data_IF_096604944754
#
_entry.id   IF_096604944754
#
_cell.length_a   1.000
_cell.length_b   1.000
_cell.length_c   1.000
_cell.angle_alpha   90.00
_cell.angle_beta   90.00
_cell.angle_gamma   90.00
#
_symmetry.space_group_name_H-M   'P 1'
#
loop_
_entity.id
_entity.type
_entity.pdbx_description
1 polymer ?
#
# COMPACT_ATOMS: atom_id res chain seq x y z
N UNK A 1 4.15 6.64 13.85
CA UNK A 1 3.45 8.14 14.02
C UNK A 1 4.27 8.93 14.26
N UNK A 2 5.48 9.42 14.89
CA UNK A 2 6.13 10.67 15.43
C UNK A 2 7.26 10.62 14.12
N UNK A 3 7.05 9.79 13.40
CA UNK A 3 8.01 10.19 12.10
C UNK A 3 6.94 10.99 11.07
N UNK A 4 5.94 10.55 10.71
CA UNK A 4 4.83 10.81 10.14
C UNK A 4 4.64 12.36 10.37
N UNK A 5 4.16 12.43 11.41
CA UNK A 5 3.91 14.14 12.48
C UNK A 5 4.91 14.72 11.93
N UNK A 6 6.45 14.33 12.01
CA UNK A 6 7.31 15.37 11.74
C UNK A 6 7.63 15.61 10.79
N UNK A 7 7.47 14.62 9.66
CA UNK A 7 7.73 15.26 7.95
C UNK A 7 6.61 16.21 7.76
N UNK A 8 4.79 16.04 8.40
CA UNK A 8 3.83 16.87 7.70
C UNK A 8 3.83 17.80 8.31
N UNK A 9 4.24 18.12 9.38
CA UNK A 9 4.00 19.33 10.01
C UNK A 9 4.80 20.38 9.38
N UNK A 10 5.95 19.92 8.38
CA UNK A 10 7.12 20.91 7.58
C UNK A 10 6.16 21.31 6.27
N UNK A 11 4.87 20.22 5.78
CA UNK A 11 4.48 20.68 4.61
C UNK A 11 3.50 21.50 4.62
N UNK A 12 3.35 22.71 3.80
CA UNK A 12 2.40 23.31 3.92
C UNK A 12 1.43 23.47 2.56
N UNK A 13 2.10 22.52 1.33
CA UNK A 13 0.96 22.85 0.49
C UNK A 13 1.14 21.44 -0.23
N UNK A 14 0.59 20.14 -0.73
CA UNK A 14 0.53 19.59 -1.35
C UNK A 14 -0.46 18.83 -2.13
N UNK A 15 -1.01 18.26 -2.90
CA UNK A 15 -2.09 17.94 -3.86
C UNK A 15 -2.37 16.33 -3.17
N UNK A 16 -1.40 15.43 -3.31
CA UNK A 16 -1.42 13.93 -2.59
C UNK A 16 -0.45 13.72 -1.74
N UNK A 17 -0.97 12.47 -1.02
CA UNK A 17 0.44 12.18 -0.12
C UNK A 17 -0.01 10.60 -0.70
N UNK A 18 1.63 10.20 -0.52
CA UNK A 18 1.48 8.60 -0.94
C UNK A 18 2.62 8.00 0.54
N UNK A 19 1.73 6.84 1.07
CA UNK A 19 2.48 6.10 1.51
C UNK A 19 2.92 4.89 1.17
N UNK A 20 4.45 4.44 1.27
CA UNK A 20 5.29 3.33 0.80
C UNK A 20 4.30 2.37 1.04
N UNK A 21 3.43 1.96 2.37
CA UNK A 21 2.78 0.95 2.72
C UNK A 21 0.98 1.79 3.20
N UNK A 22 0.58 0.69 2.66
CA UNK A 22 -0.94 1.06 3.55
C UNK A 22 -0.59 1.14 5.33
N UNK A 23 -0.06 0.82 5.58
CA UNK A 23 0.03 0.93 7.15
C UNK A 23 0.57 2.98 7.40
N UNK A 24 1.38 3.26 6.16
CA UNK A 24 2.16 4.99 6.21
C UNK A 24 0.81 5.60 5.31
N UNK A 25 0.29 4.96 4.64
CA UNK A 25 -1.15 5.55 4.55
C UNK A 25 -2.15 6.02 5.58
N UNK A 26 -2.13 5.14 6.60
CA UNK A 26 -3.02 5.07 7.57
C UNK A 26 -2.36 6.04 8.70
N UNK A 27 -0.82 6.45 8.96
CA UNK A 27 -0.66 6.72 9.72
C UNK A 27 -1.02 8.28 9.27
N UNK A 28 -0.69 8.29 8.02
CA UNK A 28 -0.81 9.97 7.32
C UNK A 28 -2.50 9.95 7.69
N UNK A 29 -3.35 9.65 7.53
CA UNK A 29 -5.04 9.68 7.43
C UNK A 29 -4.70 9.73 8.64
N UNK A 30 -4.66 9.31 9.79
CA UNK A 30 -4.78 9.43 11.13
C UNK A 30 -4.72 10.90 11.27
N UNK A 31 -3.12 11.16 10.65
CA UNK A 31 -2.34 12.48 11.71
C UNK A 31 -3.34 13.61 10.34
N UNK A 32 -3.77 13.78 9.36
CA UNK A 32 -4.62 14.52 8.55
C UNK A 32 -6.09 14.73 9.34
N UNK A 33 -7.03 13.65 10.02
CA UNK A 33 -7.66 13.86 10.80
C UNK A 33 -7.88 14.48 11.83
N UNK A 34 -6.30 14.54 12.97
CA UNK A 34 -6.53 14.80 14.08
C UNK A 34 -5.64 16.88 13.56
N UNK A 35 -5.56 16.75 12.28
CA UNK A 35 -4.94 18.16 12.02
C UNK A 35 -6.44 18.54 11.16
N UNK A 36 -7.53 18.98 11.21
CA UNK A 36 -8.13 19.29 9.91
C UNK A 36 -7.82 20.77 9.52
N UNK A 37 -7.61 21.55 9.67
CA UNK A 37 -7.33 23.29 9.61
C UNK A 37 -6.11 23.03 8.45
N UNK A 38 -4.76 22.07 8.63
CA UNK A 38 -3.60 22.12 8.15
C UNK A 38 -3.83 21.82 6.60
N UNK A 39 -4.86 20.58 6.35
CA UNK A 39 -4.71 19.75 4.97
C UNK A 39 -6.27 20.00 4.49
N UNK A 40 -6.70 20.79 4.34
CA UNK A 40 -8.11 21.04 3.26
C UNK A 40 -8.86 19.95 2.75
N UNK A 41 -7.85 19.13 1.24
CA UNK A 41 -8.23 18.32 0.81
C UNK A 41 -7.39 17.54 0.05
N UNK A 42 -7.07 16.35 0.48
CA UNK A 42 -5.62 15.10 0.08
C UNK A 42 -5.85 14.18 -0.06
N UNK A 43 -6.05 13.94 -1.38
CA UNK A 43 -5.99 12.26 -1.70
C UNK A 43 -4.83 11.62 -1.41
N UNK A 44 -4.96 10.65 -0.80
CA UNK A 44 -4.41 9.86 0.24
C UNK A 44 -4.01 8.22 -0.30
N UNK A 45 -2.51 7.74 -1.10
CA UNK A 45 -2.55 6.83 -1.54
C UNK A 45 -1.87 6.07 -0.40
N UNK A 46 -1.69 4.25 -0.39
CA UNK A 46 -1.17 3.42 0.17
C UNK A 46 -0.58 2.15 -0.85
N UNK A 47 -0.09 1.33 -0.62
CA UNK A 47 0.56 0.13 -1.51
C UNK A 47 0.33 -1.42 -0.31
N UNK A 48 -0.07 -2.30 -0.46
CA UNK A 48 -0.46 -3.24 -0.56
C UNK A 48 -1.66 -3.88 -0.69
N UNK A 49 -2.75 -3.31 -0.57
CA UNK A 49 -4.56 -3.71 -0.97
C UNK A 49 -5.26 -4.02 0.44
N UNK A 50 -4.65 -3.51 1.65
CA UNK A 50 -5.12 -3.99 3.02
C UNK A 50 -6.42 -3.28 3.15
N UNK A 51 -7.18 -4.15 3.48
CA UNK A 51 -9.12 -3.94 3.22
C UNK A 51 -9.61 -2.76 4.31
N UNK A 52 -8.75 -2.63 5.52
CA UNK A 52 -8.99 -1.46 6.07
C UNK A 52 -8.89 -0.30 5.76
N UNK A 53 -8.53 -0.19 4.23
CA UNK A 53 -8.31 0.68 3.53
C UNK A 53 -9.72 1.32 3.12
N UNK A 54 -10.43 0.64 3.27
CA UNK A 54 -11.97 0.55 2.55
C UNK A 54 -13.07 0.85 3.59
N UNK A 55 -12.57 1.07 4.87
CA UNK A 55 -13.12 0.97 5.89
C UNK A 55 -12.89 2.17 6.71
N UNK A 56 -11.93 3.31 6.74
CA UNK A 56 -12.02 4.41 7.11
C UNK A 56 -12.32 5.63 5.83
N UNK A 57 -12.76 6.75 6.99
CA UNK A 57 -13.21 7.77 5.84
C UNK A 57 -12.70 9.13 6.38
N UNK A 58 -12.54 9.36 4.97
CA UNK A 58 -12.09 8.97 3.51
C UNK A 58 -11.99 7.50 3.11
N UNK A 59 -12.27 6.67 2.11
CA UNK A 59 -11.62 5.53 1.96
C UNK A 59 -9.88 6.05 1.61
N UNK A 60 -8.91 5.35 1.73
CA UNK A 60 -7.51 5.27 0.97
C UNK A 60 -7.35 4.33 -0.03
N UNK A 61 -7.06 4.97 -1.50
CA UNK A 61 -6.69 4.70 -2.30
C UNK A 61 -5.53 3.61 -2.52
N UNK A 62 -5.39 2.59 -2.76
CA UNK A 62 -4.64 1.82 -2.69
C UNK A 62 -3.81 1.09 -3.87
N UNK A 63 -2.10 0.54 -3.65
CA UNK A 63 -2.13 -0.69 -4.85
C UNK A 63 -2.31 -1.61 -4.23
N UNK A 64 -3.20 -2.79 -4.89
CA UNK A 64 -3.65 -4.01 -4.75
C UNK A 64 -2.85 -5.14 -5.04
N UNK A 65 -1.78 -5.68 -4.13
CA UNK A 65 -0.96 -6.81 -4.23
C UNK A 65 -1.80 -8.12 -4.42
N UNK A 66 -1.40 -8.92 -5.54
CA UNK A 66 -2.34 -10.15 -5.86
C UNK A 66 -1.34 -11.02 -5.03
N UNK A 67 -1.33 -11.05 -3.90
CA UNK A 67 -0.56 -11.95 -2.24
C UNK A 67 -0.86 -13.22 -3.01
N UNK A 68 -2.20 -13.87 -3.29
CA UNK A 68 -2.87 -15.08 -3.37
C UNK A 68 -2.00 -15.38 -4.66
N UNK A 69 -1.98 -15.34 -5.16
CA UNK A 69 -1.47 -15.24 -6.54
C UNK A 69 -0.32 -15.69 -6.89
N UNK A 70 0.44 -14.86 -6.19
CA UNK A 70 2.20 -14.78 -5.88
C UNK A 70 2.28 -16.05 -5.40
N UNK A 71 1.75 -16.32 -4.09
CA UNK A 71 2.08 -17.28 -3.55
C UNK A 71 1.66 -18.42 -4.22
N UNK A 72 0.66 -18.69 -5.01
CA UNK A 72 0.09 -19.94 -5.63
C UNK A 72 1.44 -19.77 -6.48
N UNK A 73 1.98 -19.15 -7.29
CA UNK A 73 3.01 -19.54 -8.32
C UNK A 73 4.36 -19.50 -7.50
N UNK A 74 4.79 -18.99 -6.42
CA UNK A 74 6.08 -19.26 -5.77
C UNK A 74 6.02 -20.98 -5.53
N UNK A 75 4.86 -21.22 -5.07
CA UNK A 75 4.35 -22.89 -4.51
C UNK A 75 4.77 -23.52 -5.58
N UNK A 76 3.91 -23.68 -6.71
CA UNK A 76 3.82 -24.05 -8.27
C UNK A 76 5.55 -24.27 -8.60
N UNK A 77 6.23 -22.83 -8.67
CA UNK A 77 7.62 -23.38 -8.67
C UNK A 77 8.62 -24.18 -7.88
N UNK A 78 8.60 -24.05 -6.56
CA UNK A 78 8.64 -24.41 -5.91
C UNK A 78 8.91 -26.28 -5.82
N UNK A 79 7.98 -26.45 -6.21
CA UNK A 79 7.44 -27.98 -6.26
C UNK A 79 7.86 -28.64 -7.77
N UNK A 80 8.27 -27.32 -8.65
CA UNK A 80 8.49 -27.97 -10.11
C UNK A 80 10.21 -28.26 -9.61
N UNK A 81 11.00 -27.30 -9.37
CA UNK A 81 12.39 -27.41 -8.31
C UNK A 81 12.63 -28.86 -8.19
N UNK A 82 11.55 -29.26 -6.93
CA UNK A 82 11.75 -30.17 -5.95
C UNK A 82 11.50 -31.74 -6.87
N UNK A 83 10.99 -31.66 -7.93
CA UNK A 83 10.94 -32.48 -9.00
C UNK A 83 12.10 -32.44 -10.41
N UNK A 84 12.60 -31.81 -10.08
CA UNK A 84 14.17 -31.62 -10.82
C UNK A 84 13.50 -31.02 -12.09
N UNK A 85 12.29 -30.85 -12.25
CA UNK A 85 12.00 -29.83 -13.63
C UNK A 85 12.90 -28.29 -14.12
N UNK A 86 12.31 -27.76 -15.08
CA UNK A 86 12.99 -26.76 -15.34
C UNK A 86 12.03 -25.53 -15.32
N UNK A 87 12.14 -24.45 -14.76
CA UNK A 87 11.12 -23.26 -14.48
C UNK A 87 11.51 -22.28 -14.68
N UNK A 88 10.51 -21.10 -15.03
CA UNK A 88 11.00 -19.96 -15.22
C UNK A 88 10.97 -19.04 -13.41
N UNK A 89 11.65 -18.50 -13.22
CA UNK A 89 12.30 -17.98 -11.86
C UNK A 89 11.42 -16.66 -11.81
N UNK A 90 11.69 -16.05 -12.31
CA UNK A 90 11.06 -14.59 -12.48
C UNK A 90 9.69 -14.07 -13.37
N UNK A 91 8.86 -14.36 -12.64
CA UNK A 91 7.05 -14.64 -12.79
C UNK A 91 6.92 -13.05 -12.04
N UNK A 92 6.37 -12.35 -13.23
CA UNK A 92 5.35 -11.34 -12.86
C UNK A 92 4.42 -11.48 -12.84
N UNK A 93 3.86 -10.87 -11.46
CA UNK A 93 2.79 -11.00 -11.36
C UNK A 93 1.60 -9.28 -11.14
N UNK A 94 0.83 -9.51 -11.71
CA UNK A 94 -0.16 -7.83 -11.94
C UNK A 94 -0.53 -7.75 -10.65
N UNK A 95 -0.61 -6.22 -10.25
CA UNK A 95 -1.12 -5.44 -9.49
C UNK A 95 -2.08 -4.47 -9.96
N UNK A 96 -3.18 -4.43 -9.24
CA UNK A 96 -4.82 -3.37 -9.43
C UNK A 96 -5.14 -2.27 -8.61
N UNK A 97 -5.45 -1.33 -9.25
CA UNK A 97 -5.34 -0.25 -8.27
C UNK A 97 -7.11 0.25 -8.80
N UNK A 98 -7.58 0.18 -7.38
CA UNK A 98 -9.18 0.66 -7.02
C UNK A 98 -9.37 2.38 -6.98
#
# INVERSE_FOLDING_TARGET
>A
MKHVERQLSKLHKVDALVGATDAIAFAIHKYCSDHPQCFKTKEIYGFGGDPMTQIVTPAIHTVHFNYFEAGEQAFKVINQLLNDKQTELNIKIPVVTN
#
